data_IF_748452465053
#
_entry.id   IF_748452465053
#
_cell.length_a   1.000
_cell.length_b   1.000
_cell.length_c   1.000
_cell.angle_alpha   90.00
_cell.angle_beta   90.00
_cell.angle_gamma   90.00
#
_symmetry.space_group_name_H-M   'P 1'
#
loop_
_entity.id
_entity.type
_entity.pdbx_description
1 polymer ?
#
# COMPACT_ATOMS: atom_id res chain seq x y z
N UNK A 1 7.51 2.69 -33.64
CA UNK A 1 5.57 2.33 -33.48
C UNK A 1 5.57 1.66 -32.48
N UNK A 2 5.58 1.50 -31.30
CA UNK A 2 5.25 0.43 -30.05
C UNK A 2 3.96 0.56 -29.84
N UNK A 3 3.24 -0.50 -29.84
CA UNK A 3 1.81 -0.37 -29.56
C UNK A 3 1.88 -0.20 -27.80
N UNK A 4 1.53 0.63 -27.53
CA UNK A 4 0.85 0.87 -26.11
C UNK A 4 -0.14 -0.18 -25.37
N UNK A 5 0.65 -0.69 -24.72
CA UNK A 5 -0.57 -1.93 -24.13
C UNK A 5 -1.11 -1.38 -23.12
N UNK A 6 -2.21 -0.17 -23.27
CA UNK A 6 -3.17 -0.11 -22.25
C UNK A 6 -3.60 -1.41 -21.49
N UNK A 7 -3.02 -1.89 -20.71
CA UNK A 7 -3.77 -2.99 -20.01
C UNK A 7 -4.65 -1.60 -18.96
N UNK A 8 -5.92 -1.77 -18.62
CA UNK A 8 -7.00 -0.56 -17.74
C UNK A 8 -5.91 -0.53 -16.39
N UNK A 9 -4.99 0.22 -15.80
CA UNK A 9 -4.47 0.20 -14.45
C UNK A 9 -5.91 -0.05 -13.98
N UNK A 10 -5.95 -0.94 -12.68
CA UNK A 10 -7.03 -1.03 -12.15
C UNK A 10 -6.55 -0.26 -10.74
N UNK A 11 -7.29 0.71 -10.03
CA UNK A 11 -6.63 1.28 -8.94
C UNK A 11 -6.81 -0.13 -7.99
N UNK A 12 -5.87 0.10 -7.16
CA UNK A 12 -5.86 -0.30 -5.76
C UNK A 12 -6.99 -0.50 -4.98
N UNK A 13 -7.65 0.52 -4.88
CA UNK A 13 -8.93 0.87 -4.25
C UNK A 13 -10.09 -0.13 -5.11
N UNK A 14 -10.14 -0.48 -6.27
CA UNK A 14 -11.53 -0.63 -6.97
C UNK A 14 -11.46 -2.44 -6.89
N UNK A 15 -9.88 -2.87 -6.87
CA UNK A 15 -9.98 -4.20 -7.17
C UNK A 15 -11.07 -5.43 -6.70
N UNK A 16 -11.75 -6.26 -7.84
CA UNK A 16 -12.53 -6.97 -7.19
C UNK A 16 -12.63 -8.19 -5.60
N UNK A 17 -13.28 -7.71 -4.97
CA UNK A 17 -13.42 -8.75 -4.08
C UNK A 17 -13.98 -10.25 -4.33
N UNK A 18 -12.24 -11.09 -4.49
CA UNK A 18 -12.89 -12.75 -4.25
C UNK A 18 -13.28 -13.25 -3.63
N UNK A 19 -14.39 -13.98 -3.87
CA UNK A 19 -15.39 -14.81 -2.77
C UNK A 19 -14.33 -15.89 -2.42
N UNK A 20 -13.46 -16.45 -2.97
CA UNK A 20 -12.49 -17.64 -3.27
C UNK A 20 -11.42 -17.78 -1.67
N UNK A 21 -10.85 -16.62 -1.53
CA UNK A 21 -9.98 -16.15 -0.36
C UNK A 21 -10.80 -15.23 0.97
N UNK A 22 -10.26 -15.62 1.77
CA UNK A 22 -10.93 -15.18 3.15
C UNK A 22 -9.31 -14.33 3.40
N UNK A 23 -10.17 -12.92 4.15
CA UNK A 23 -8.81 -11.97 4.54
C UNK A 23 -9.31 -11.71 5.96
N UNK A 24 -7.94 -12.07 6.80
CA UNK A 24 -8.43 -11.38 8.34
C UNK A 24 -7.60 -10.72 8.94
N UNK A 25 -7.63 -10.50 9.86
CA UNK A 25 -6.05 -10.08 10.75
C UNK A 25 -5.90 -11.83 11.45
N UNK A 26 -4.55 -11.56 11.28
CA UNK A 26 -3.57 -12.47 11.75
C UNK A 26 -3.74 -12.95 13.01
N UNK A 27 -3.61 -14.08 13.31
CA UNK A 27 -3.91 -14.99 14.43
C UNK A 27 -2.32 -15.18 15.18
N UNK A 28 -2.04 -15.28 16.26
CA UNK A 28 -0.67 -15.33 16.91
C UNK A 28 -0.61 -16.86 16.92
N UNK A 29 -1.07 -17.73 16.59
CA UNK A 29 -0.92 -18.72 16.09
C UNK A 29 -0.35 -19.37 14.56
N UNK A 30 -0.61 -17.52 13.58
CA UNK A 30 -0.10 -17.87 12.51
C UNK A 30 1.45 -17.39 12.01
N UNK A 31 1.63 -16.74 13.48
CA UNK A 31 2.54 -15.81 12.68
C UNK A 31 4.15 -16.35 12.59
N UNK A 32 4.32 -17.31 12.91
CA UNK A 32 5.55 -18.61 13.08
C UNK A 32 5.47 -18.96 11.34
N UNK A 33 4.30 -19.30 10.30
CA UNK A 33 4.21 -19.31 9.47
C UNK A 33 4.15 -18.54 8.46
N UNK A 34 3.62 -17.29 8.86
CA UNK A 34 3.75 -16.06 8.22
C UNK A 34 5.19 -15.96 7.69
N UNK A 35 5.90 -15.57 9.22
CA UNK A 35 7.62 -15.21 8.96
C UNK A 35 7.93 -16.37 8.37
N UNK A 36 7.74 -17.77 8.32
CA UNK A 36 8.80 -18.59 7.14
C UNK A 36 7.95 -18.67 6.05
N UNK A 37 7.22 -17.89 5.41
CA UNK A 37 6.61 -17.50 4.10
C UNK A 37 7.22 -16.40 3.83
N UNK A 38 7.33 -15.49 4.67
CA UNK A 38 7.74 -13.97 4.28
C UNK A 38 9.61 -14.15 3.60
N UNK A 39 10.10 -15.22 4.75
CA UNK A 39 11.64 -15.36 4.25
C UNK A 39 11.75 -15.92 3.09
N UNK A 40 10.67 -17.10 2.24
CA UNK A 40 10.83 -17.64 1.25
C UNK A 40 10.53 -17.21 0.24
N UNK A 41 9.61 -15.76 0.33
CA UNK A 41 8.83 -14.89 -0.96
C UNK A 41 9.06 -13.98 -0.93
N UNK A 42 9.79 -13.51 -0.19
CA UNK A 42 10.21 -11.53 -0.17
C UNK A 42 11.71 -11.44 0.06
N UNK A 43 12.65 -11.23 -0.78
CA UNK A 43 13.95 -11.16 -0.63
C UNK A 43 14.13 -9.82 0.21
N UNK A 44 14.97 -10.08 0.98
CA UNK A 44 15.73 -9.30 1.48
C UNK A 44 15.08 -9.02 3.48
N UNK A 45 13.83 -9.60 3.29
CA UNK A 45 12.82 -10.01 4.62
C UNK A 45 14.11 -10.78 5.42
N UNK A 46 14.15 -9.65 6.77
CA UNK A 46 15.08 -10.41 7.98
C UNK A 46 14.42 -10.67 9.09
N UNK A 47 13.04 -10.21 9.01
CA UNK A 47 12.41 -10.14 10.64
C UNK A 47 11.66 -11.89 11.19
N UNK A 48 12.16 -12.30 12.64
CA UNK A 48 12.07 -13.14 12.76
C UNK A 48 10.71 -13.37 13.71
N UNK A 49 10.00 -14.46 13.67
CA UNK A 49 8.54 -14.68 14.42
C UNK A 49 8.82 -14.15 15.88
N UNK A 50 9.26 -13.74 16.44
CA UNK A 50 9.37 -12.87 17.75
C UNK A 50 8.85 -11.37 17.51
N UNK A 51 9.83 -11.11 16.77
CA UNK A 51 9.59 -9.41 15.73
C UNK A 51 8.32 -9.28 15.32
N UNK A 52 8.14 -10.12 14.26
CA UNK A 52 6.63 -9.96 13.90
C UNK A 52 5.67 -10.35 14.72
N UNK A 53 5.73 -10.88 15.94
CA UNK A 53 4.75 -10.96 17.07
C UNK A 53 4.40 -9.59 17.48
N UNK A 54 5.75 -8.54 17.72
CA UNK A 54 5.85 -7.73 18.52
C UNK A 54 4.68 -6.42 17.87
N UNK A 55 5.16 -6.99 16.23
CA UNK A 55 4.04 -5.86 15.82
C UNK A 55 2.71 -6.05 15.73
N UNK A 56 1.80 -7.32 15.49
CA UNK A 56 0.89 -7.62 15.87
C UNK A 56 0.22 -7.36 17.16
N UNK A 57 1.37 -7.25 18.12
CA UNK A 57 0.75 -7.24 19.58
C UNK A 57 -0.02 -5.41 19.90
N UNK A 58 1.54 -4.64 18.76
CA UNK A 58 1.27 -3.46 18.88
C UNK A 58 0.06 -3.04 18.49
N UNK A 59 -0.15 -3.38 17.29
CA UNK A 59 -1.81 -3.58 16.12
C UNK A 59 -1.62 -5.01 15.42
N UNK A 60 -2.96 -5.05 15.79
CA UNK A 60 -3.78 -6.35 15.13
C UNK A 60 -3.57 -6.26 14.06
N UNK A 61 -3.90 -4.88 13.31
CA UNK A 61 -4.56 -5.25 11.90
C UNK A 61 -3.12 -4.52 10.84
N UNK A 62 -1.99 -4.58 11.96
CA UNK A 62 -0.63 -4.42 11.09
C UNK A 62 -0.32 -6.08 9.84
N UNK A 63 -1.14 -6.64 10.23
CA UNK A 63 -0.89 -7.93 9.56
C UNK A 63 -2.22 -8.72 9.30
N UNK A 64 -2.45 -8.97 7.72
CA UNK A 64 -3.76 -9.57 7.25
C UNK A 64 -3.09 -11.32 7.02
N UNK A 65 -3.99 -11.80 6.61
CA UNK A 65 -3.90 -13.05 6.15
C UNK A 65 -4.88 -13.29 5.19
N UNK A 66 -4.16 -14.40 4.26
CA UNK A 66 -5.34 -14.62 3.33
C UNK A 66 -5.33 -16.11 3.63
N UNK A 67 -6.51 -16.79 3.44
CA UNK A 67 -6.78 -18.09 3.27
C UNK A 67 -8.09 -18.41 2.33
N UNK A 68 -7.56 -19.89 2.33
CA UNK A 68 -8.83 -20.61 1.56
C UNK A 68 -9.30 -21.79 2.37
N UNK A 69 -10.76 -22.19 2.59
CA UNK A 69 -11.26 -23.33 3.33
C UNK A 69 -10.29 -23.36 4.06
N UNK A 70 -9.88 -22.74 4.96
CA UNK A 70 -9.01 -22.77 6.62
C UNK A 70 -7.51 -23.09 6.28
N UNK A 71 -7.06 -23.31 4.53
CA UNK A 71 -5.52 -23.20 4.69
C UNK A 71 -5.26 -22.24 4.25
N UNK A 72 -3.86 -21.60 4.97
CA UNK A 72 -3.59 -20.01 5.11
C UNK A 72 -2.59 -20.55 3.97
N UNK A 73 -2.50 -19.36 2.69
CA UNK A 73 -2.30 -19.25 1.52
C UNK A 73 -1.43 -17.78 1.47
N UNK A 74 -1.07 -17.15 2.61
CA UNK A 74 0.08 -15.56 2.71
C UNK A 74 -0.67 -14.88 3.40
N UNK A 75 -0.10 -14.06 3.21
CA UNK A 75 -0.15 -12.66 3.92
C UNK A 75 0.09 -10.94 3.44
N UNK A 76 -0.06 -10.16 4.05
CA UNK A 76 0.10 -9.28 3.70
C UNK A 76 0.33 -7.71 4.90
N UNK A 77 1.85 -7.54 5.38
CA UNK A 77 1.97 -6.83 6.22
C UNK A 77 2.32 -5.17 6.06
N UNK A 78 1.81 -4.42 7.02
CA UNK A 78 1.62 -2.97 6.79
C UNK A 78 2.69 -2.46 8.08
N UNK A 79 3.01 -1.62 7.92
CA UNK A 79 3.56 -0.03 8.87
C UNK A 79 2.56 0.56 8.53
N UNK A 80 1.64 1.25 10.12
CA UNK A 80 0.77 2.12 9.81
C UNK A 80 1.46 3.81 10.30
N UNK A 81 2.22 4.24 10.05
CA UNK A 81 3.46 4.72 10.08
C UNK A 81 2.63 6.64 10.53
N UNK A 82 2.76 6.92 11.71
CA UNK A 82 2.69 8.37 12.08
C UNK A 82 3.11 9.40 11.50
N UNK A 83 3.06 10.32 11.60
CA UNK A 83 3.70 12.13 10.47
C UNK A 83 5.52 11.69 10.89
N UNK A 84 6.14 11.11 12.11
CA UNK A 84 7.13 11.45 11.93
C UNK A 84 8.12 9.94 11.47
N UNK A 85 7.28 8.83 10.92
CA UNK A 85 7.58 7.42 10.57
C UNK A 85 7.31 8.17 8.74
N UNK A 86 6.41 8.82 8.22
CA UNK A 86 6.09 9.29 7.00
C UNK A 86 7.11 10.23 6.91
N UNK A 87 7.71 11.20 7.88
CA UNK A 87 8.43 12.13 7.18
C UNK A 87 9.84 11.13 6.82
N UNK A 88 10.14 10.54 8.46
CA UNK A 88 11.84 9.68 7.73
C UNK A 88 11.57 8.25 6.74
N UNK A 89 10.28 7.92 6.29
CA UNK A 89 10.43 6.83 4.92
C UNK A 89 10.64 8.22 3.72
N UNK A 90 10.51 9.04 3.61
CA UNK A 90 10.56 9.85 2.48
C UNK A 90 11.95 10.61 2.48
N UNK A 91 12.99 10.46 3.61
CA UNK A 91 13.85 11.21 4.21
C UNK A 91 15.11 9.76 4.11
N UNK A 92 14.53 8.53 3.99
CA UNK A 92 15.58 7.89 3.85
C UNK A 92 16.08 7.66 5.70
N UNK A 93 15.19 8.14 6.22
CA UNK A 93 15.81 7.95 8.06
C UNK A 93 15.06 6.98 8.79
N UNK A 94 14.61 6.16 8.27
CA UNK A 94 14.13 4.60 8.98
C UNK A 94 14.47 3.17 8.35
N UNK A 95 14.86 2.90 9.58
CA UNK A 95 15.15 0.83 9.01
C UNK A 95 13.69 0.13 8.83
N UNK A 96 13.68 0.15 7.41
CA UNK A 96 12.49 -0.65 6.86
C UNK A 96 12.83 -2.11 7.64
N UNK A 97 13.76 -2.52 7.89
CA UNK A 97 13.97 -4.28 7.69
C UNK A 97 13.35 -4.32 9.65
N UNK A 98 14.09 -3.15 10.44
CA UNK A 98 13.51 -3.36 11.34
C UNK A 98 13.12 -1.64 12.27
N UNK A 99 11.94 -1.38 11.62
CA UNK A 99 10.99 -0.26 12.24
C UNK A 99 11.00 -0.24 13.52
N UNK A 100 11.54 1.25 14.64
CA UNK A 100 11.58 1.68 15.46
C UNK A 100 9.82 2.10 15.79
N UNK A 101 9.21 1.28 16.44
CA UNK A 101 7.95 1.46 17.19
C UNK A 101 7.44 2.90 17.17
N UNK A 102 8.22 3.68 17.28
CA UNK A 102 8.25 5.59 17.46
C UNK A 102 7.91 5.92 16.27
N UNK A 103 7.75 5.41 15.06
CA UNK A 103 7.67 5.75 13.84
C UNK A 103 6.20 5.10 13.53
N UNK A 104 5.75 4.31 14.62
CA UNK A 104 4.22 3.67 13.91
C UNK A 104 3.51 4.56 14.45
N UNK A 105 1.86 4.79 14.39
CA UNK A 105 1.18 4.74 14.55
C UNK A 105 0.59 4.04 15.74
N UNK A 106 0.30 4.49 17.00
CA UNK A 106 -0.93 3.89 17.88
C UNK A 106 -1.97 3.61 17.54
N UNK A 107 -3.15 2.75 17.84
CA UNK A 107 -4.37 2.59 17.78
C UNK A 107 -5.42 4.30 17.66
N UNK A 108 -5.04 5.37 18.59
CA UNK A 108 -6.10 6.14 18.59
C UNK A 108 -4.95 7.36 17.69
N UNK A 109 -3.88 7.13 17.14
CA UNK A 109 -2.99 8.61 16.70
C UNK A 109 -3.63 8.21 14.67
N UNK A 110 -3.43 9.39 14.33
CA UNK A 110 -3.85 9.53 12.82
C UNK A 110 -2.77 8.42 11.99
N UNK A 111 -3.07 7.90 11.05
CA UNK A 111 -2.03 6.70 10.19
C UNK A 111 -1.71 8.01 9.12
N UNK A 112 -1.02 8.82 8.74
CA UNK A 112 -0.35 9.40 8.43
C UNK A 112 0.02 8.95 6.45
N UNK A 113 0.75 7.89 6.83
CA UNK A 113 1.22 6.96 5.70
C UNK A 113 0.88 5.20 5.73
N UNK A 114 0.69 4.47 4.90
CA UNK A 114 0.58 2.73 4.93
C UNK A 114 2.01 2.26 4.35
N UNK A 115 3.07 1.89 5.05
CA UNK A 115 4.41 1.11 4.29
C UNK A 115 3.41 -0.33 3.85
N UNK A 116 3.31 -0.77 2.99
CA UNK A 116 3.31 -2.32 2.46
C UNK A 116 4.26 -2.91 2.55
N UNK A 117 4.58 -3.37 3.48
CA UNK A 117 6.13 -4.30 4.05
C UNK A 117 6.44 -5.44 3.40
N UNK A 118 5.23 -6.40 3.39
CA UNK A 118 5.50 -7.53 2.71
C UNK A 118 4.16 -8.00 2.09
N UNK A 119 4.42 -8.67 1.28
CA UNK A 119 3.10 -9.37 0.63
C UNK A 119 3.84 -10.30 0.23
N UNK A 120 3.52 -11.75 0.81
CA UNK A 120 3.84 -12.85 0.55
C UNK A 120 2.53 -14.08 0.90
N UNK A 121 2.44 -14.26 -0.71
CA UNK A 121 0.76 -15.36 -1.33
C UNK A 121 1.77 -15.96 -2.38
N UNK A 122 0.85 -17.14 -2.11
CA UNK A 122 1.38 -18.25 -3.02
C UNK A 122 0.04 -18.62 -3.95
N UNK A 123 0.44 -18.73 -5.19
CA UNK A 123 -0.61 -19.69 -6.15
C UNK A 123 -2.03 -18.21 -6.15
N UNK A 124 -2.92 -19.15 -5.83
CA UNK A 124 -4.43 -18.17 -6.09
C UNK A 124 -4.63 -16.71 -4.76
N UNK A 125 -3.44 -17.23 -3.46
CA UNK A 125 -3.58 -16.01 -2.53
C UNK A 125 -3.61 -14.58 -3.23
N UNK A 126 -3.08 -14.11 -3.75
CA UNK A 126 -3.41 -12.85 -4.93
C UNK A 126 -4.22 -12.38 -5.08
N UNK A 127 -5.52 -13.13 -4.99
CA UNK A 127 -6.41 -12.96 -5.24
C UNK A 127 -7.34 -12.23 -3.74
N UNK A 128 -6.78 -12.17 -2.83
CA UNK A 128 -6.85 -11.86 -1.57
C UNK A 128 -6.51 -10.42 -1.28
N UNK A 129 -6.25 -9.52 -2.48
CA UNK A 129 -5.47 -8.34 -2.66
C UNK A 129 -6.71 -7.24 -2.60
N UNK A 130 -7.82 -7.21 -2.93
CA UNK A 130 -8.96 -6.62 -3.28
C UNK A 130 -9.86 -6.63 -1.82
N UNK A 131 -9.73 -7.43 -1.21
CA UNK A 131 -10.27 -7.81 0.15
C UNK A 131 -9.17 -6.81 1.40
N UNK A 132 -7.81 -7.14 1.36
CA UNK A 132 -6.58 -6.35 1.62
C UNK A 132 -6.72 -4.71 1.74
N UNK A 133 -6.92 -4.11 0.30
CA UNK A 133 -7.23 -3.15 -0.19
C UNK A 133 -8.40 -2.33 0.60
N UNK A 134 -9.44 -3.02 0.53
CA UNK A 134 -10.93 -2.96 1.31
C UNK A 134 -10.39 -2.64 2.82
N UNK A 135 -9.84 -3.53 3.45
CA UNK A 135 -9.59 -3.44 4.90
C UNK A 135 -9.08 -1.81 4.62
N UNK A 136 -8.10 -1.56 4.03
CA UNK A 136 -6.99 -0.61 4.13
C UNK A 136 -8.56 1.01 3.80
N UNK A 137 -9.58 0.56 3.65
CA UNK A 137 -10.57 1.66 3.48
C UNK A 137 -11.02 2.16 3.97
N UNK A 138 -11.36 1.07 5.55
CA UNK A 138 -11.95 1.88 7.03
C UNK A 138 -11.37 2.97 7.44
N UNK A 139 -12.33 3.71 8.60
CA UNK A 139 -12.16 4.80 8.41
C UNK A 139 -10.55 5.71 9.28
N UNK A 140 -9.99 4.27 9.80
CA UNK A 140 -8.74 4.74 10.23
C UNK A 140 -7.18 5.14 9.61
N UNK A 141 -7.91 3.98 8.74
CA UNK A 141 -6.53 3.85 7.17
C UNK A 141 -6.92 4.98 5.87
N UNK A 142 -8.27 5.20 5.61
CA UNK A 142 -9.12 5.65 4.34
C UNK A 142 -7.80 7.19 4.04
N UNK A 143 -7.51 7.34 4.77
CA UNK A 143 -6.70 9.05 4.49
C UNK A 143 -5.22 8.77 3.94
N UNK A 144 -4.55 7.87 4.80
CA UNK A 144 -3.27 7.39 4.34
C UNK A 144 -2.63 7.10 2.88
N UNK A 145 -2.02 7.48 2.33
CA UNK A 145 -1.81 6.94 0.63
C UNK A 145 -0.53 5.52 1.12
N UNK A 146 -0.57 4.63 0.09
CA UNK A 146 0.12 3.73 0.60
C UNK A 146 1.46 3.45 -0.33
N UNK A 147 2.32 3.44 0.74
CA UNK A 147 4.17 2.90 -0.29
C UNK A 147 4.45 1.79 0.12
N UNK A 148 5.29 1.65 -1.15
CA UNK A 148 6.00 0.33 -0.93
C UNK A 148 7.32 0.18 -1.86
N UNK A 149 8.04 -0.48 -1.51
CA UNK A 149 9.07 -0.98 -2.32
C UNK A 149 8.89 -2.54 -2.74
N UNK A 150 8.92 -2.58 -3.84
CA UNK A 150 8.52 -3.59 -5.10
C UNK A 150 10.03 -4.61 -5.18
N UNK A 151 10.50 -5.27 -4.18
CA UNK A 151 11.92 -6.14 -4.33
C UNK A 151 11.60 -7.45 -5.23
N UNK A 152 10.80 -7.72 -5.98
CA UNK A 152 10.50 -9.07 -6.74
C UNK A 152 9.74 -7.78 -8.48
N UNK A 153 10.48 -9.08 -9.11
CA UNK A 153 9.43 -8.40 -10.93
C UNK A 153 8.17 -8.65 -10.56
N UNK A 154 7.22 -9.54 -10.35
CA UNK A 154 6.21 -9.73 -9.95
C UNK A 154 5.40 -8.77 -9.13
N UNK A 155 6.03 -8.22 -7.67
CA UNK A 155 5.54 -7.32 -7.70
C UNK A 155 5.76 -6.01 -7.87
N UNK A 156 6.35 -5.84 -8.38
CA UNK A 156 6.88 -4.39 -9.35
C UNK A 156 5.21 -4.65 -10.17
N UNK A 157 5.55 -5.62 -11.27
CA UNK A 157 4.01 -5.52 -12.09
C UNK A 157 2.54 -5.69 -11.31
N UNK A 158 2.67 -6.34 -10.04
CA UNK A 158 1.78 -6.12 -9.42
C UNK A 158 1.15 -4.50 -8.75
N UNK A 159 2.42 -3.75 -8.28
CA UNK A 159 1.86 -2.62 -8.15
C UNK A 159 1.73 -1.74 -9.30
N UNK A 160 2.52 -2.14 -10.38
CA UNK A 160 2.24 -1.12 -11.76
C UNK A 160 0.99 -1.10 -11.84
N UNK A 161 0.56 -2.78 -12.16
CA UNK A 161 -1.07 -2.94 -12.94
C UNK A 161 -2.12 -2.36 -11.78
N UNK A 162 -1.78 -2.09 -10.03
CA UNK A 162 -2.69 -1.60 -9.07
C UNK A 162 -2.65 0.36 -8.61
N UNK A 163 -1.81 0.98 -9.93
CA UNK A 163 -1.56 2.27 -9.75
C UNK A 163 -0.73 2.68 -8.89
N UNK A 164 0.37 2.30 -8.72
CA UNK A 164 1.13 2.38 -8.11
C UNK A 164 2.35 3.43 -8.65
N UNK A 165 2.77 4.19 -8.05
CA UNK A 165 3.95 4.69 -9.27
C UNK A 165 5.50 5.34 -8.34
N UNK A 166 6.23 5.23 -9.07
CA UNK A 166 7.59 5.87 -8.57
C UNK A 166 7.30 7.09 -8.16
N UNK A 167 7.62 7.76 -6.56
CA UNK A 167 7.64 8.75 -6.09
C UNK A 167 9.04 9.45 -5.97
N UNK A 168 9.45 10.33 -5.85
CA UNK A 168 10.95 11.56 -6.08
C UNK A 168 10.82 11.78 -4.18
N UNK A 169 11.78 10.43 -3.59
CA UNK A 169 12.14 10.39 -2.27
C UNK A 169 13.69 10.19 -2.19
N UNK A 170 14.44 10.37 -0.74
CA UNK A 170 15.71 9.93 -0.42
C UNK A 170 15.63 8.22 -0.58
N UNK A 171 14.32 7.73 0.05
CA UNK A 171 13.96 6.49 -0.15
C UNK A 171 14.71 5.85 -1.67
N UNK A 172 15.16 4.69 -2.16
CA UNK A 172 15.25 4.41 -3.29
C UNK A 172 14.14 3.80 -3.61
N UNK A 173 13.61 3.54 -4.70
CA UNK A 173 12.64 2.95 -5.49
C UNK A 173 11.68 2.42 -4.78
N UNK A 174 11.20 4.04 -4.07
CA UNK A 174 9.87 3.74 -3.41
C UNK A 174 9.14 4.57 -4.24
N UNK A 175 7.74 3.59 -4.05
CA UNK A 175 6.29 3.41 -5.01
C UNK A 175 5.30 4.22 -4.21
N UNK A 176 4.33 4.84 -4.71
CA UNK A 176 3.37 5.49 -4.01
C UNK A 176 1.81 5.39 -4.29
N UNK A 177 0.98 4.97 -4.41
CA UNK A 177 -0.38 4.52 -4.57
C UNK A 177 -1.05 6.10 -3.89
N UNK A 178 -1.25 7.01 -4.31
CA UNK A 178 -2.24 8.48 -3.60
C UNK A 178 -3.56 7.59 -3.98
N UNK A 179 -4.14 7.99 -2.53
CA UNK A 179 -5.61 7.34 -2.68
C UNK A 179 -6.15 8.29 -3.39
N UNK A 180 -7.44 8.00 -4.35
CA UNK A 180 -8.52 8.77 -5.31
C UNK A 180 -8.48 10.10 -4.51
N UNK A 181 -9.13 10.32 -4.02
CA UNK A 181 -9.52 11.49 -3.14
C UNK A 181 -8.59 12.41 -2.32
N UNK A 182 -7.02 11.65 -2.56
CA UNK A 182 -5.41 12.82 -2.46
C UNK A 182 -5.14 13.05 -3.72
N UNK A 183 -5.53 12.73 -4.69
CA UNK A 183 -5.23 13.19 -5.99
C UNK A 183 -5.36 14.60 -6.24
N UNK A 184 -4.47 15.05 -6.05
CA UNK A 184 -5.03 16.87 -6.36
C UNK A 184 -5.89 16.61 -7.79
N UNK A 185 -6.68 17.53 -8.49
CA UNK A 185 -6.93 17.68 -9.51
C UNK A 185 -6.10 17.99 -10.68
N UNK A 186 -5.37 17.07 -11.45
CA UNK A 186 -4.54 17.98 -12.40
C UNK A 186 -5.16 18.81 -12.92
N UNK A 187 -4.15 20.31 -12.32
CA UNK A 187 -4.09 21.27 -12.76
C UNK A 187 -3.88 21.53 -14.32
N UNK A 188 -5.15 21.12 -15.26
CA UNK A 188 -5.12 21.62 -16.92
C UNK A 188 -4.82 22.95 -16.90
N UNK A 189 -3.49 23.26 -17.62
CA UNK A 189 -3.10 24.59 -17.47
C UNK A 189 -4.49 25.32 -18.11
N UNK A 190 -5.18 26.35 -17.87
CA UNK A 190 -6.21 27.04 -18.06
C UNK A 190 -6.25 26.89 -19.41
N UNK A 191 -7.70 26.49 -20.59
CA UNK A 191 -7.83 26.73 -21.44
C UNK A 191 -8.40 28.72 -20.96
N UNK A 192 -7.59 29.54 -20.90
CA UNK A 192 -8.36 30.74 -21.02
C UNK A 192 -8.97 31.26 -22.15
N UNK A 193 -10.28 30.88 -21.75
CA UNK A 193 -11.59 31.43 -22.80
C UNK A 193 -11.37 32.39 -22.06
N UNK A 194 -10.71 33.40 -23.13
CA UNK A 194 -11.54 34.80 -23.17
C UNK A 194 -12.90 35.71 -23.61
N UNK A 195 -13.62 35.21 -22.68
CA UNK A 195 -14.84 35.96 -23.35
C UNK A 195 -14.63 37.48 -23.44
N UNK A 196 -13.70 38.47 -24.18
CA UNK A 196 -13.91 38.95 -24.80
C UNK A 196 -15.43 39.64 -25.13
N UNK A 197 -15.96 40.16 -23.62
CA UNK A 197 -16.97 41.41 -23.78
C UNK A 197 -17.18 42.67 -25.08
N UNK A 198 -17.48 42.21 -26.16
CA UNK A 198 -17.76 43.11 -26.97
C UNK A 198 -19.06 44.05 -26.16
N UNK A 199 -19.09 44.95 -25.83
CA UNK A 199 -19.84 45.85 -25.40
C UNK A 199 -18.85 47.03 -25.74
N UNK A 200 -19.56 48.09 -26.76
CA UNK A 200 -19.69 49.66 -26.88
C UNK A 200 -18.31 49.63 -28.16
N UNK A 201 -18.98 49.76 -29.76
CA UNK A 201 -18.55 50.66 -30.27
C UNK A 201 -19.23 51.32 -30.77
N UNK A 202 -20.16 52.52 -30.89
CA UNK A 202 -20.72 53.80 -31.11
C UNK A 202 -20.74 54.38 -32.80
N UNK A 203 -21.62 55.22 -32.69
CA UNK A 203 -22.56 56.08 -33.93
C UNK A 203 -23.94 55.61 -33.87
#
# INVERSE_FOLDING_TARGET
>A
MERGSFAARHDFDALPLSPEVDVCCAQFSEIAALSQMAHQLVPGVRIGTAELAQYVAFDPQSILTFSRKGSLLGGMAFLFLNGRGHDALLLDDICLTAPDMCHLASANEEVSAIYIWAIAATGRGIAGLGKAAAHLRQIRFRNADCYAHPSTVAGCEIMKATGFEPVASFQPDLWCYTRPWNRQPMRMPGAIVQSRSFADARH
#
